data_IF_969467849978
#
_entry.id   IF_969467849978
#
_cell.length_a   1.000
_cell.length_b   1.000
_cell.length_c   1.000
_cell.angle_alpha   90.00
_cell.angle_beta   90.00
_cell.angle_gamma   90.00
#
_symmetry.space_group_name_H-M   'P 1'
#
loop_
_entity.id
_entity.type
_entity.pdbx_description
1 polymer ?
#
# COMPACT_ATOMS: atom_id res chain seq x y z
N UNK A 1 13.80 2.43 11.25
CA UNK A 1 12.39 1.35 11.29
C UNK A 1 11.74 1.42 9.83
N UNK A 2 11.38 1.04 8.91
CA UNK A 2 10.95 0.68 7.51
C UNK A 2 9.80 1.79 7.83
N UNK A 3 9.47 2.51 7.11
CA UNK A 3 8.08 3.24 6.75
C UNK A 3 6.99 2.29 5.95
N UNK A 4 6.15 2.72 5.94
CA UNK A 4 5.05 1.74 5.82
C UNK A 4 4.12 3.03 5.10
N UNK A 5 3.57 3.07 3.86
CA UNK A 5 2.91 4.29 3.74
C UNK A 5 1.51 3.20 3.42
N UNK A 6 -0.16 3.71 4.06
CA UNK A 6 -0.81 2.86 3.79
C UNK A 6 -2.21 3.90 3.37
N UNK A 7 -2.52 3.62 2.01
CA UNK A 7 -3.66 4.45 1.65
C UNK A 7 -5.32 3.52 1.87
N UNK A 8 -5.87 3.88 2.25
CA UNK A 8 -7.41 3.55 2.15
C UNK A 8 -8.34 4.29 3.32
N UNK A 9 -9.63 4.41 2.11
CA UNK A 9 -10.86 5.47 2.71
C UNK A 9 -11.22 5.07 3.48
N UNK A 10 -11.03 4.40 4.24
CA UNK A 10 -11.67 3.81 5.65
C UNK A 10 -11.18 4.07 6.77
N UNK A 11 -11.49 4.78 7.66
CA UNK A 11 -10.64 5.52 9.02
C UNK A 11 -10.39 3.82 9.83
N UNK A 12 -11.26 3.20 10.24
CA UNK A 12 -11.28 2.06 10.53
C UNK A 12 -10.07 0.99 10.38
N UNK A 13 -10.44 0.57 8.99
CA UNK A 13 -8.97 0.12 8.01
C UNK A 13 -7.99 0.57 8.75
N UNK A 14 -7.29 1.99 8.07
CA UNK A 14 -6.42 2.97 8.54
C UNK A 14 -5.85 2.36 9.88
N UNK A 15 -6.92 2.88 10.88
CA UNK A 15 -6.33 2.44 12.59
C UNK A 15 -5.76 1.00 12.81
N UNK A 16 -6.67 -0.15 12.39
CA UNK A 16 -6.46 -1.24 12.46
C UNK A 16 -4.87 -1.70 11.77
N UNK A 17 -4.81 -0.99 10.57
CA UNK A 17 -3.72 -2.07 9.96
C UNK A 17 -2.56 -0.91 10.33
N UNK A 18 -2.68 0.44 10.87
CA UNK A 18 -1.65 1.54 11.54
C UNK A 18 -1.22 0.78 13.05
N UNK A 19 -2.15 0.28 13.84
CA UNK A 19 -1.71 -0.86 14.27
C UNK A 19 -1.25 -2.04 14.49
N UNK A 20 -1.47 -2.84 13.48
CA UNK A 20 -0.80 -3.84 13.56
C UNK A 20 0.79 -3.73 12.88
N UNK A 21 0.81 -2.52 12.21
CA UNK A 21 2.13 -2.59 11.39
C UNK A 21 3.05 -1.83 12.89
N UNK A 22 2.59 -0.76 13.55
CA UNK A 22 3.21 -0.36 14.52
C UNK A 22 3.47 -1.29 15.68
N UNK A 23 2.68 -2.13 16.30
CA UNK A 23 3.30 -3.29 17.04
C UNK A 23 3.99 -3.72 16.25
N UNK A 24 4.40 -4.51 14.91
CA UNK A 24 6.12 -5.02 14.06
C UNK A 24 6.76 -4.43 14.58
N UNK A 25 6.90 -2.82 14.31
CA UNK A 25 8.09 -2.16 14.82
C UNK A 25 8.30 -1.34 13.32
N UNK A 26 7.14 -1.43 12.95
CA UNK A 26 6.93 -0.42 11.41
C UNK A 26 6.54 1.09 11.56
N UNK A 27 7.33 2.12 10.87
CA UNK A 27 6.58 3.52 10.93
C UNK A 27 5.51 3.39 9.71
N UNK A 28 4.48 4.40 10.23
CA UNK A 28 3.55 4.69 9.35
C UNK A 28 3.08 5.64 9.29
N UNK A 29 2.67 5.95 7.52
CA UNK A 29 1.99 7.13 7.19
C UNK A 29 0.80 6.55 6.85
N UNK A 30 -0.29 7.28 6.70
CA UNK A 30 -1.48 6.95 6.16
C UNK A 30 -1.80 8.08 5.18
N UNK A 31 -2.56 7.74 4.04
CA UNK A 31 -3.33 8.23 3.26
C UNK A 31 -4.55 8.20 3.64
N UNK A 32 -6.15 9.11 2.96
CA UNK A 32 -7.18 8.49 2.92
C UNK A 32 -7.82 8.29 1.46
N UNK A 33 -6.42 8.52 0.12
CA UNK A 33 -7.17 8.26 -1.60
C UNK A 33 -5.80 7.98 -2.23
N UNK A 34 -5.81 7.83 -3.15
CA UNK A 34 -4.07 8.12 -4.23
C UNK A 34 -3.70 9.23 -4.15
N UNK A 35 -4.74 10.20 -4.43
CA UNK A 35 -4.25 11.66 -4.47
C UNK A 35 -3.26 12.60 -3.36
N UNK A 36 -3.84 11.56 -2.39
CA UNK A 36 -3.53 12.49 -0.48
C UNK A 36 -2.13 11.63 -0.80
N UNK A 37 -2.14 10.09 -1.20
CA UNK A 37 -0.93 9.27 -1.33
C UNK A 37 -0.21 10.03 -2.11
N UNK A 38 -0.39 10.86 -3.32
CA UNK A 38 0.94 11.29 -4.22
C UNK A 38 1.28 12.68 -3.63
N UNK A 39 0.43 13.58 -2.42
CA UNK A 39 0.74 14.32 -1.93
C UNK A 39 1.74 14.50 -0.82
N UNK A 40 1.71 13.16 0.24
CA UNK A 40 2.92 12.50 1.04
C UNK A 40 4.09 12.05 0.34
N UNK A 41 3.87 11.63 -1.17
CA UNK A 41 5.25 11.56 -1.77
C UNK A 41 5.78 12.30 -2.31
N UNK A 42 5.31 14.26 -3.00
CA UNK A 42 5.91 14.91 -3.68
C UNK A 42 6.08 15.87 -2.39
N UNK A 43 5.77 15.41 -1.23
CA UNK A 43 6.09 16.47 -0.03
C UNK A 43 7.60 15.29 0.79
N UNK A 44 8.11 14.59 0.01
CA UNK A 44 9.59 14.36 0.33
C UNK A 44 9.89 12.69 1.10
N UNK A 45 8.30 12.17 1.17
CA UNK A 45 7.99 10.75 2.06
C UNK A 45 8.70 9.86 1.11
N UNK A 46 9.79 8.60 1.95
CA UNK A 46 10.00 7.71 1.03
C UNK A 46 9.81 6.70 1.59
N UNK A 47 8.48 6.25 1.55
CA UNK A 47 8.11 4.74 1.95
C UNK A 47 9.45 3.35 1.49
N UNK A 48 9.40 2.89 2.78
CA UNK A 48 9.88 1.20 2.33
C UNK A 48 9.09 0.31 1.43
N UNK A 49 7.97 0.42 1.49
CA UNK A 49 6.76 -0.17 1.27
C UNK A 49 5.51 0.72 1.09
N UNK A 50 4.85 0.16 0.20
CA UNK A 50 3.60 0.88 0.17
C UNK A 50 2.24 -0.17 0.46
N UNK A 51 0.78 0.23 1.26
CA UNK A 51 -0.11 -0.93 0.94
C UNK A 51 -1.33 0.17 0.83
N UNK A 52 -2.49 -0.42 -0.22
CA UNK A 52 -3.37 0.60 -0.81
C UNK A 52 -4.39 -0.15 -0.89
N UNK A 53 -5.52 0.18 -1.26
CA UNK A 53 -6.74 -0.57 -1.65
C UNK A 53 -6.52 -0.02 -2.87
N UNK A 54 -7.87 -0.69 -3.23
CA UNK A 54 -7.66 -0.02 -4.92
C UNK A 54 -9.53 0.71 -5.25
N UNK A 55 -10.35 0.51 -4.50
CA UNK A 55 -11.14 1.30 -4.14
C UNK A 55 -11.48 2.28 -3.30
N UNK A 56 -11.01 3.59 -3.67
CA UNK A 56 -10.65 4.89 -3.02
C UNK A 56 -11.31 6.43 -4.00
N UNK A 57 -11.92 7.31 -3.45
CA UNK A 57 -12.37 8.84 -4.11
C UNK A 57 -10.97 9.43 -4.59
N UNK A 58 -11.47 10.25 -5.57
CA UNK A 58 -10.51 11.40 -6.03
C UNK A 58 -9.93 10.52 -6.78
N UNK A 59 -8.56 9.25 -6.74
CA UNK A 59 -7.41 8.62 -7.40
C UNK A 59 -7.89 7.21 -6.65
N UNK A 60 -8.20 6.15 -7.40
CA UNK A 60 -8.28 4.85 -7.10
C UNK A 60 -6.49 4.12 -7.06
N UNK A 61 -6.73 3.16 -6.35
CA UNK A 61 -5.66 1.97 -6.23
C UNK A 61 -4.47 2.05 -7.25
N UNK A 62 -5.24 1.45 -8.85
CA UNK A 62 -4.84 1.28 -9.54
C UNK A 62 -3.61 2.80 -10.42
N UNK A 63 -4.49 3.30 -10.08
CA UNK A 63 -4.79 4.87 -10.72
C UNK A 63 -3.20 5.13 -9.95
N UNK A 64 -3.01 5.03 -8.80
CA UNK A 64 -1.96 5.76 -7.75
C UNK A 64 -0.63 4.59 -8.17
N UNK A 65 -0.72 3.60 -8.23
CA UNK A 65 0.53 2.53 -8.68
C UNK A 65 1.27 2.86 -9.43
N UNK A 66 -0.02 2.96 -10.73
CA UNK A 66 0.96 3.78 -12.24
C UNK A 66 1.64 5.02 -11.68
N UNK A 67 0.84 6.27 -11.08
CA UNK A 67 1.81 7.49 -10.68
C UNK A 67 3.21 7.46 -9.61
N UNK A 68 2.71 6.44 -8.76
CA UNK A 68 4.35 6.22 -8.14
C UNK A 68 5.65 5.50 -8.92
N UNK A 69 4.50 4.52 -9.83
CA UNK A 69 5.47 3.94 -10.41
C UNK A 69 6.49 5.25 -11.72
N UNK A 70 6.08 6.07 -12.04
CA UNK A 70 6.44 7.11 -12.61
C UNK A 70 7.86 8.05 -12.08
N UNK A 71 7.45 8.16 -10.42
CA UNK A 71 8.09 8.59 -9.44
C UNK A 71 9.47 8.59 -9.24
N UNK A 72 10.41 8.80 -9.02
CA UNK A 72 11.79 8.06 -8.96
C UNK A 72 11.88 7.45 -7.94
N UNK A 73 11.55 8.17 -6.84
CA UNK A 73 11.49 7.71 -4.96
C UNK A 73 10.99 6.72 -4.45
N UNK A 74 9.67 6.07 -5.82
CA UNK A 74 9.19 4.95 -5.29
C UNK A 74 8.66 4.44 -6.45
N UNK A 75 10.09 4.74 -7.52
CA UNK A 75 9.71 3.50 -9.00
C UNK A 75 10.02 1.75 -8.64
N UNK A 76 10.77 1.77 -7.57
CA UNK A 76 11.15 0.17 -7.09
C UNK A 76 10.90 -0.30 -5.83
N UNK A 77 9.75 0.53 -5.31
CA UNK A 77 9.38 0.45 -4.05
C UNK A 77 7.95 -0.92 -4.15
N UNK A 78 8.26 -1.86 -3.13
CA UNK A 78 7.40 -2.61 -2.80
C UNK A 78 5.75 -2.26 -3.00
N UNK A 79 4.64 -2.31 -3.52
CA UNK A 79 3.41 -2.15 -3.13
C UNK A 79 2.37 -3.54 -3.14
N UNK A 80 2.08 -3.90 -1.92
CA UNK A 80 0.86 -4.40 -1.71
C UNK A 80 -0.44 -3.94 -1.58
N UNK A 81 -1.51 -4.50 -2.59
CA UNK A 81 -2.63 -4.23 -3.21
C UNK A 81 -3.57 -5.22 -1.54
N UNK A 82 -4.07 -4.07 -0.84
CA UNK A 82 -5.11 -5.34 0.50
C UNK A 82 -6.51 -4.39 -0.20
N UNK A 83 -7.02 -5.26 -0.56
CA UNK A 83 -8.67 -4.63 -0.83
C UNK A 83 -9.81 -6.00 -0.68
N UNK A 84 -11.21 -5.71 -0.28
CA UNK A 84 -12.16 -6.63 -0.72
C UNK A 84 -12.50 -7.12 -2.60
N UNK A 85 -11.90 -6.23 -3.45
CA UNK A 85 -11.72 -6.45 -4.48
C UNK A 85 -11.51 -7.94 -5.00
N UNK A 86 -12.02 -9.17 -5.50
CA UNK A 86 -11.90 -10.55 -5.63
C UNK A 86 -11.39 -10.86 -7.35
N UNK A 87 -11.72 -9.79 -8.19
CA UNK A 87 -12.02 -9.83 -9.80
C UNK A 87 -10.99 -10.27 -10.12
N UNK A 88 -10.71 -11.53 -11.15
CA UNK A 88 -9.05 -11.07 -11.98
C UNK A 88 -8.69 -10.21 -12.71
N UNK A 89 -9.48 -9.61 -13.00
CA UNK A 89 -9.31 -8.27 -13.63
C UNK A 89 -8.56 -7.31 -13.08
N UNK A 90 -9.17 -6.94 -11.93
CA UNK A 90 -8.56 -5.86 -11.29
C UNK A 90 -7.20 -6.32 -11.13
N UNK A 91 -7.32 -7.31 -10.50
CA UNK A 91 -6.00 -8.11 -10.38
C UNK A 91 -4.67 -7.73 -11.32
N UNK A 92 -5.37 -8.47 -12.31
CA UNK A 92 -4.68 -8.17 -13.57
C UNK A 92 -4.17 -6.88 -13.54
N UNK A 93 -4.96 -5.89 -13.98
CA UNK A 93 -4.66 -4.41 -13.92
C UNK A 93 -3.68 -4.16 -13.17
N UNK A 94 -4.12 -4.81 -11.86
CA UNK A 94 -2.84 -3.80 -10.82
C UNK A 94 -1.41 -4.77 -10.85
N UNK A 95 -1.41 -5.54 -11.26
CA UNK A 95 -0.11 -6.36 -11.71
C UNK A 95 0.64 -5.42 -12.77
N UNK A 96 -0.45 -5.61 -13.52
CA UNK A 96 0.17 -4.77 -15.45
C UNK A 96 0.61 -3.11 -14.78
N UNK A 97 0.08 -2.45 -13.59
CA UNK A 97 0.46 -1.28 -12.99
C UNK A 97 1.42 -1.15 -12.71
N UNK A 98 2.19 -2.31 -11.88
CA UNK A 98 3.03 -2.60 -10.65
C UNK A 98 3.01 -2.73 -9.59
N UNK A 99 1.88 -3.49 -9.32
CA UNK A 99 1.77 -3.94 -7.68
C UNK A 99 2.34 -5.41 -7.67
N UNK A 100 3.29 -5.50 -6.63
CA UNK A 100 4.29 -6.57 -6.29
C UNK A 100 3.45 -7.38 -5.39
N UNK A 101 2.39 -7.45 -4.61
CA UNK A 101 1.20 -8.46 -4.52
C UNK A 101 0.15 -8.26 -4.15
N UNK A 102 -0.59 -9.05 -3.90
CA UNK A 102 -2.12 -9.16 -4.04
C UNK A 102 -2.68 -9.63 -2.96
N UNK A 103 -3.63 -9.08 -1.68
CA UNK A 103 -3.86 -9.69 -0.53
C UNK A 103 -5.70 -9.27 -1.07
N UNK A 104 -5.99 -10.04 -0.26
CA UNK A 104 -7.61 -9.87 -0.32
C UNK A 104 -8.17 -10.29 1.72
N UNK A 105 -9.10 -8.92 1.23
CA UNK A 105 -9.73 -8.91 2.89
C UNK A 105 -10.73 -9.59 2.90
N UNK A 106 -11.14 -10.17 4.57
CA UNK A 106 -9.89 -9.83 5.38
C UNK A 106 -8.79 -10.62 5.30
N UNK A 107 -7.74 -10.01 6.24
CA UNK A 107 -6.68 -10.55 5.68
C UNK A 107 -6.41 -11.03 7.50
N UNK A 108 -5.35 -12.21 7.75
CA UNK A 108 -4.87 -12.29 9.06
C UNK A 108 -3.64 -11.70 9.21
N UNK A 109 -3.48 -10.67 10.45
CA UNK A 109 -1.76 -9.97 10.47
C UNK A 109 -1.13 -10.85 10.27
N UNK A 110 -0.88 -12.17 10.34
CA UNK A 110 0.05 -12.46 10.30
C UNK A 110 0.43 -12.88 9.07
N UNK A 111 0.04 -13.06 7.96
CA UNK A 111 -0.19 -13.19 6.34
C UNK A 111 0.13 -12.19 5.66
N UNK A 112 0.01 -10.80 6.58
CA UNK A 112 0.35 -9.38 5.99
C UNK A 112 1.38 -9.12 6.20
N UNK A 113 1.73 -9.30 7.62
CA UNK A 113 3.38 -9.39 7.84
C UNK A 113 3.98 -10.02 7.36
N UNK A 114 3.77 -11.38 6.78
CA UNK A 114 4.57 -12.06 6.08
C UNK A 114 4.75 -11.76 4.80
N UNK A 115 3.80 -10.91 3.95
CA UNK A 115 4.18 -10.66 2.95
C UNK A 115 5.21 -9.63 3.03
N UNK A 116 4.81 -8.29 4.28
CA UNK A 116 6.00 -7.12 4.06
C UNK A 116 6.73 -7.71 4.13
N UNK A 117 7.72 -8.70 5.04
CA UNK A 117 8.45 -9.71 5.66
C UNK A 117 9.49 -10.10 4.25
N UNK A 118 8.95 -10.67 3.20
CA UNK A 118 8.74 -10.81 1.92
C UNK A 118 9.38 -10.04 0.71
N UNK A 119 8.97 -8.64 1.23
CA UNK A 119 8.99 -8.17 -0.11
C UNK A 119 9.92 -6.62 0.69
N UNK A 120 10.44 -6.79 1.98
CA UNK A 120 11.03 -5.87 1.75
C UNK A 120 12.87 -5.89 2.11
N UNK A 121 13.65 -5.04 1.86
CA UNK A 121 15.12 -6.06 1.99
C UNK A 121 14.97 -6.52 3.77
N UNK A 122 15.89 -7.56 3.68
CA UNK A 122 16.41 -8.30 4.32
C UNK A 122 17.63 -7.07 5.81
N UNK A 123 17.53 -7.48 6.47
CA UNK A 123 18.71 -6.26 7.36
C UNK A 123 19.46 -7.31 8.26
#
# INVERSE_FOLDING_TARGET
MPAILVLDDSPTMVMSLSRILKKAGYDVETAVDGRDGMTKLAGGMKPSLILTDINMPQMDGIAFIKEARKAASTRFTPIIVLTTESGGQKRDEARAAGASAWLTKPTEPNELLTALKQLLPSK
#
